data_IF_107745312245
#
_entry.id   IF_107745312245
#
_cell.length_a   1.000
_cell.length_b   1.000
_cell.length_c   1.000
_cell.angle_alpha   90.00
_cell.angle_beta   90.00
_cell.angle_gamma   90.00
#
_symmetry.space_group_name_H-M   'P 1'
#
loop_
_entity.id
_entity.type
_entity.pdbx_description
1 polymer ?
#
# COMPACT_ATOMS: atom_id res chain seq x y z
N UNK A 1 0.31 -4.76 -17.96
CA UNK A 1 1.37 -5.94 -17.33
C UNK A 1 0.55 -7.00 -16.81
N UNK A 2 1.21 -7.87 -16.12
CA UNK A 2 1.08 -9.17 -15.46
C UNK A 2 1.05 -8.41 -13.86
N UNK A 3 1.08 -7.23 -13.59
CA UNK A 3 0.51 -6.51 -12.51
C UNK A 3 -0.41 -5.50 -12.51
N UNK A 4 -0.84 -5.51 -13.79
CA UNK A 4 -1.73 -4.09 -13.66
C UNK A 4 -2.90 -4.71 -14.64
N UNK A 5 -4.03 -4.42 -14.97
CA UNK A 5 -5.12 -3.73 -15.07
C UNK A 5 -5.33 -2.37 -16.07
N UNK A 6 -6.14 -2.57 -16.43
CA UNK A 6 -7.11 -0.47 -16.66
C UNK A 6 -8.24 -1.02 -15.83
N UNK A 7 -8.52 -1.45 -15.22
CA UNK A 7 -10.14 -1.28 -14.40
C UNK A 7 -9.05 -2.51 -13.17
N UNK A 8 -9.62 -2.19 -11.84
CA UNK A 8 -9.27 -2.90 -10.87
C UNK A 8 -10.56 -2.53 -9.28
N UNK A 9 -10.58 -3.60 -8.42
CA UNK A 9 -11.21 -3.19 -7.29
C UNK A 9 -10.63 -2.86 -6.60
N UNK A 10 -10.93 -1.89 -5.99
CA UNK A 10 -9.94 -1.18 -4.65
C UNK A 10 -11.03 -0.89 -3.51
N UNK A 11 -10.50 -2.03 -2.51
CA UNK A 11 -10.96 -1.78 -1.26
C UNK A 11 -10.61 -0.50 -0.64
N UNK A 12 -11.21 0.29 -0.13
CA UNK A 12 -10.95 1.32 0.16
C UNK A 12 -11.38 1.37 2.03
N UNK A 13 -10.18 2.41 2.55
CA UNK A 13 -10.63 2.63 3.92
C UNK A 13 -9.67 3.71 4.73
N UNK A 14 -11.25 4.31 5.28
CA UNK A 14 -10.67 6.08 5.82
C UNK A 14 -11.24 6.49 7.44
N UNK A 15 -10.36 6.56 7.97
CA UNK A 15 -10.52 6.59 9.46
C UNK A 15 -10.09 8.34 9.59
N UNK A 16 -10.84 8.26 10.94
CA UNK A 16 -10.83 10.21 11.51
C UNK A 16 -10.22 10.00 12.67
N UNK A 17 -9.77 11.18 13.62
CA UNK A 17 -8.87 11.30 14.76
C UNK A 17 -8.11 9.81 15.17
N UNK A 18 -6.86 9.93 13.89
CA UNK A 18 -5.55 9.02 14.19
C UNK A 18 -4.79 9.64 15.28
N UNK A 19 -3.75 9.08 15.96
CA UNK A 19 -2.66 9.61 16.41
C UNK A 19 -1.57 9.63 15.45
N UNK A 20 -1.54 8.83 14.84
CA UNK A 20 -0.68 8.32 13.50
C UNK A 20 -0.96 7.82 12.37
N UNK A 21 -0.25 7.59 11.22
CA UNK A 21 -0.80 6.61 10.46
C UNK A 21 -0.17 4.85 10.85
N UNK A 22 0.00 4.66 12.33
CA UNK A 22 0.33 3.47 12.56
C UNK A 22 -0.76 2.84 12.94
N UNK A 23 -2.36 3.46 13.26
CA UNK A 23 -2.77 3.32 13.42
C UNK A 23 -3.74 2.77 12.62
N UNK A 24 -3.75 3.01 11.08
CA UNK A 24 -4.39 2.62 10.01
C UNK A 24 -3.83 1.38 9.95
N UNK A 25 -2.11 1.10 9.80
CA UNK A 25 -1.67 -0.25 9.76
C UNK A 25 -2.12 -0.80 10.32
N UNK A 26 -2.41 -0.92 11.60
CA UNK A 26 -2.96 -1.15 12.76
C UNK A 26 -4.61 -2.11 12.53
N UNK A 27 -5.43 -1.21 11.83
CA UNK A 27 -6.48 -1.78 11.65
C UNK A 27 -6.29 -2.48 10.37
N UNK A 28 -5.28 -2.43 8.62
CA UNK A 28 -5.14 -2.91 8.16
C UNK A 28 -4.37 -4.65 8.65
N UNK A 29 -3.43 -4.84 9.49
CA UNK A 29 -3.48 -5.91 10.17
C UNK A 29 -4.33 -6.77 11.03
N UNK A 30 -5.47 -6.15 11.57
CA UNK A 30 -6.52 -6.55 12.26
C UNK A 30 -7.89 -7.34 10.69
N UNK A 31 -7.95 -6.28 10.20
CA UNK A 31 -8.75 -6.38 8.61
C UNK A 31 -7.96 -8.08 8.15
N UNK A 32 -6.56 -8.09 7.74
CA UNK A 32 -5.97 -9.32 6.97
C UNK A 32 -6.24 -10.52 7.81
N UNK A 33 -6.01 -10.52 9.03
CA UNK A 33 -6.16 -11.52 10.09
C UNK A 33 -7.34 -12.24 10.20
N UNK A 34 -8.53 -11.34 10.39
CA UNK A 34 -9.79 -11.11 10.40
C UNK A 34 -10.00 -12.22 8.65
N UNK A 35 -9.43 -11.73 7.79
CA UNK A 35 -10.12 -12.11 6.48
C UNK A 35 -9.20 -13.12 6.32
N UNK A 36 -8.34 -14.02 6.84
CA UNK A 36 -7.34 -15.08 6.98
C UNK A 36 -7.63 -16.10 7.55
N UNK A 37 -8.52 -15.82 8.73
CA UNK A 37 -9.28 -16.22 9.97
C UNK A 37 -10.62 -17.17 9.28
N UNK A 38 -11.47 -15.80 8.68
CA UNK A 38 -12.52 -16.49 7.72
C UNK A 38 -12.36 -17.65 6.45
N UNK A 39 -11.61 -17.03 5.77
CA UNK A 39 -10.98 -18.25 4.84
C UNK A 39 -10.85 -19.13 5.24
N UNK A 40 -10.11 -19.61 6.37
CA UNK A 40 -9.72 -21.17 6.74
C UNK A 40 -11.10 -21.79 7.64
N UNK A 41 -11.67 -20.65 8.16
CA UNK A 41 -13.20 -21.31 8.52
C UNK A 41 -14.17 -22.03 7.53
N UNK A 42 -14.45 -21.18 6.82
CA UNK A 42 -15.70 -21.42 6.05
C UNK A 42 -15.29 -21.50 4.26
N UNK A 43 -14.24 -21.61 3.99
CA UNK A 43 -13.74 -21.99 2.83
C UNK A 43 -12.66 -23.16 3.01
N UNK A 44 -12.10 -23.67 3.88
CA UNK A 44 -11.35 -24.72 3.65
C UNK A 44 -11.33 -25.49 2.85
N UNK A 45 -12.56 -26.30 2.39
CA UNK A 45 -12.72 -27.18 1.30
C UNK A 45 -12.05 -26.36 -0.17
N UNK A 46 -12.63 -25.00 -0.05
CA UNK A 46 -11.59 -24.23 -1.33
C UNK A 46 -10.45 -24.53 -1.62
N UNK A 47 -9.76 -24.01 0.08
CA UNK A 47 -7.94 -24.09 0.42
C UNK A 47 -7.44 -25.26 -0.13
N UNK A 48 -8.46 -26.01 0.49
CA UNK A 48 -7.85 -27.47 0.09
C UNK A 48 -7.75 -27.93 -1.36
N UNK A 49 -8.77 -27.87 -1.75
CA UNK A 49 -8.57 -28.02 -3.53
C UNK A 49 -7.75 -27.43 -4.52
N UNK A 50 -7.92 -25.72 -4.22
CA UNK A 50 -6.52 -25.18 -4.85
C UNK A 50 -5.27 -25.31 -4.13
N UNK A 51 -4.95 -25.86 -3.13
CA UNK A 51 -3.62 -26.47 -2.80
C UNK A 51 -3.22 -24.88 -2.09
N UNK A 52 -3.76 -24.24 -1.69
CA UNK A 52 -3.36 -22.57 -0.92
C UNK A 52 -2.71 -22.53 0.55
N UNK A 53 -1.67 -22.00 0.02
CA UNK A 53 -1.41 -21.69 2.18
C UNK A 53 -1.56 -20.32 2.85
N UNK A 54 -2.45 -19.99 3.36
CA UNK A 54 -2.86 -18.85 4.16
C UNK A 54 -1.67 -18.06 4.51
N UNK A 55 -1.47 -17.44 4.94
CA UNK A 55 0.09 -16.31 5.27
C UNK A 55 -0.52 -16.15 6.90
N UNK A 56 -0.11 -16.36 7.68
CA UNK A 56 -0.55 -16.17 9.22
C UNK A 56 -0.21 -14.44 9.61
N UNK A 57 -0.86 -14.37 9.92
CA UNK A 57 -1.42 -12.61 10.43
C UNK A 57 -1.34 -11.88 11.63
N UNK A 58 -0.05 -12.00 12.51
CA UNK A 58 0.01 -11.90 13.97
C UNK A 58 0.42 -10.28 14.15
N UNK A 59 1.35 -9.96 14.21
CA UNK A 59 2.47 -9.09 13.71
C UNK A 59 2.67 -8.98 12.16
N UNK A 60 2.43 -7.85 11.39
CA UNK A 60 3.16 -7.40 10.32
C UNK A 60 4.37 -6.59 10.70
N UNK A 61 6.04 -7.05 10.08
CA UNK A 61 6.81 -5.92 10.04
C UNK A 61 6.79 -5.06 9.17
N UNK A 62 7.37 -3.58 9.82
CA UNK A 62 7.69 -2.53 9.31
C UNK A 62 9.55 -2.42 9.31
N UNK A 63 9.28 -1.62 7.93
CA UNK A 63 10.68 -1.26 7.64
C UNK A 63 11.03 0.02 6.85
N UNK A 64 11.45 1.03 7.23
CA UNK A 64 11.31 2.67 6.40
C UNK A 64 11.85 2.39 4.99
N UNK A 65 11.26 3.08 4.01
CA UNK A 65 11.67 2.90 2.87
C UNK A 65 13.39 3.23 2.52
N UNK A 66 14.02 3.84 2.99
CA UNK A 66 15.67 4.01 3.09
C UNK A 66 16.40 3.17 3.70
N UNK A 67 15.79 2.44 4.33
CA UNK A 67 16.62 1.31 4.95
C UNK A 67 16.20 0.22 3.87
N UNK A 68 14.54 -0.14 3.37
CA UNK A 68 14.13 -1.08 2.62
C UNK A 68 15.22 -0.85 1.31
N UNK A 69 15.53 0.20 0.50
CA UNK A 69 16.66 0.13 -0.49
C UNK A 69 17.91 -0.43 0.17
N UNK A 70 18.01 -0.16 0.89
CA UNK A 70 19.55 -0.26 1.69
C UNK A 70 19.60 -2.03 1.45
N UNK A 71 18.52 -2.52 2.30
CA UNK A 71 18.48 -3.70 2.07
C UNK A 71 18.72 -4.85 0.98
N UNK A 72 17.43 -4.13 0.46
CA UNK A 72 17.50 -4.99 -1.00
C UNK A 72 18.54 -4.65 -1.90
N UNK A 73 19.59 -3.56 -1.33
CA UNK A 73 21.32 -3.53 -2.69
C UNK A 73 22.16 -3.74 -1.42
N UNK A 74 22.42 -4.19 -0.55
CA UNK A 74 23.03 -4.95 0.43
C UNK A 74 23.51 -6.61 0.83
N UNK A 75 21.79 -6.59 0.87
CA UNK A 75 21.77 -7.79 0.66
C UNK A 75 21.57 -9.19 -0.36
N UNK A 76 21.06 -8.50 -1.17
CA UNK A 76 20.57 -8.79 -2.46
C UNK A 76 21.40 -8.53 -3.70
N UNK A 77 22.37 -7.69 -3.25
CA UNK A 77 22.89 -7.05 -4.35
C UNK A 77 22.27 -6.43 -5.62
N UNK A 78 20.92 -5.75 -5.29
CA UNK A 78 20.00 -5.36 -6.25
C UNK A 78 20.31 -3.55 -6.45
N UNK A 79 20.76 -3.25 -7.88
CA UNK A 79 21.00 -1.75 -8.15
C UNK A 79 20.32 -0.84 -7.92
N UNK A 80 19.98 -0.10 -7.18
CA UNK A 80 18.98 1.20 -7.20
C UNK A 80 19.08 1.99 -8.53
N UNK A 81 18.45 1.96 -9.01
CA UNK A 81 17.76 2.62 -10.22
C UNK A 81 17.11 3.96 -9.58
N UNK A 82 15.83 3.75 -9.29
CA UNK A 82 15.13 4.60 -8.81
C UNK A 82 14.96 5.18 -7.19
N UNK A 83 15.89 6.04 -7.28
CA UNK A 83 16.01 6.61 -5.53
C UNK A 83 14.68 7.15 -4.73
N UNK A 84 13.20 7.23 -5.12
CA UNK A 84 12.26 7.39 -4.85
C UNK A 84 11.10 6.88 -4.97
N UNK A 85 10.97 5.71 -5.66
CA UNK A 85 10.32 4.46 -5.52
C UNK A 85 11.12 3.48 -5.33
N UNK A 86 10.11 2.04 -5.01
CA UNK A 86 10.56 0.74 -5.18
C UNK A 86 10.45 -0.36 -6.44
N UNK A 87 11.40 -0.58 -7.02
CA UNK A 87 10.80 -1.15 -8.12
C UNK A 87 10.55 -2.71 -7.82
N UNK A 88 9.62 -3.30 -8.62
CA UNK A 88 9.86 -4.72 -8.42
C UNK A 88 10.63 -5.83 -7.71
N UNK A 89 11.42 -5.62 -8.22
CA UNK A 89 12.75 -6.99 -7.75
C UNK A 89 13.21 -6.72 -6.72
N UNK A 90 13.01 -4.99 -6.07
CA UNK A 90 13.00 -4.62 -4.65
C UNK A 90 12.27 -4.89 -4.21
N UNK A 91 10.99 -4.94 -3.97
CA UNK A 91 9.74 -5.21 -3.53
C UNK A 91 10.21 -7.07 -3.20
N UNK A 92 10.18 -7.56 -4.57
CA UNK A 92 10.80 -8.93 -4.17
C UNK A 92 11.92 -9.12 -3.20
N UNK A 93 12.60 -8.08 -3.17
CA UNK A 93 13.95 -8.82 -2.10
C UNK A 93 13.48 -8.68 -0.84
N UNK A 94 12.95 -7.66 -0.70
CA UNK A 94 12.19 -7.24 0.86
C UNK A 94 10.87 -8.26 1.34
N UNK A 95 10.40 -8.52 0.25
CA UNK A 95 8.99 -9.80 0.56
C UNK A 95 10.13 -11.23 1.15
N UNK A 96 11.31 -11.27 0.00
CA UNK A 96 11.90 -12.69 0.61
C UNK A 96 12.75 -12.57 2.22
N UNK A 97 13.40 -11.06 2.38
CA UNK A 97 13.97 -10.88 3.43
C UNK A 97 12.82 -10.74 4.89
N UNK A 98 11.65 -10.98 4.48
CA UNK A 98 10.36 -10.52 5.41
C UNK A 98 10.26 -12.10 5.73
N UNK A 99 10.63 -12.70 4.60
CA UNK A 99 9.88 -14.50 5.42
C UNK A 99 11.16 -14.94 5.95
N UNK A 100 12.30 -14.56 5.49
CA UNK A 100 13.71 -15.41 5.94
C UNK A 100 14.16 -14.90 7.36
N UNK A 101 14.02 -13.59 7.51
CA UNK A 101 14.62 -12.74 8.95
C UNK A 101 13.20 -12.51 9.99
N UNK A 102 11.86 -12.39 9.41
CA UNK A 102 10.95 -12.35 10.27
C UNK A 102 9.89 -13.61 10.44
N UNK A 103 9.63 -14.35 9.30
CA UNK A 103 8.56 -15.12 9.01
C UNK A 103 7.20 -14.65 8.42
N UNK A 104 6.95 -13.88 7.95
CA UNK A 104 6.48 -12.70 7.68
C UNK A 104 6.37 -12.60 6.06
N UNK A 105 4.78 -13.26 5.90
CA UNK A 105 4.55 -13.04 4.39
C UNK A 105 4.09 -11.04 3.82
N UNK A 106 4.17 -10.95 5.21
CA UNK A 106 3.71 -9.32 4.50
C UNK A 106 5.16 -8.69 5.32
N UNK A 107 4.99 -7.23 4.72
CA UNK A 107 6.24 -6.42 5.39
C UNK A 107 5.10 -5.03 4.83
N UNK A 108 5.10 -4.36 6.02
CA UNK A 108 4.93 -2.37 5.36
C UNK A 108 6.38 -1.70 5.37
N UNK A 109 6.21 -1.02 3.95
CA UNK A 109 7.28 -0.17 3.70
C UNK A 109 6.97 0.95 4.17
N UNK A 110 7.61 1.89 4.81
CA UNK A 110 7.06 3.21 5.66
C UNK A 110 7.84 4.39 4.85
N UNK A 111 7.37 5.60 5.19
CA UNK A 111 8.08 7.11 4.41
C UNK A 111 8.63 6.83 3.67
N UNK A 112 7.88 6.90 2.58
CA UNK A 112 8.23 7.13 1.08
C UNK A 112 8.49 8.28 1.23
N UNK A 113 9.41 8.61 -0.20
CA UNK A 113 9.85 9.99 -0.86
C UNK A 113 8.34 10.96 -1.34
N UNK A 114 8.40 12.24 -0.66
CA UNK A 114 7.11 12.87 -0.99
C UNK A 114 6.93 13.26 -2.48
N UNK A 115 7.72 12.63 -3.58
CA UNK A 115 7.87 13.22 -5.01
C UNK A 115 7.17 12.50 -5.54
N UNK A 116 7.43 11.15 -4.67
CA UNK A 116 6.04 9.83 -5.81
C UNK A 116 4.78 9.31 -4.69
N UNK A 117 4.53 10.46 -3.89
CA UNK A 117 3.41 10.96 -2.99
C UNK A 117 2.21 11.96 -3.59
N UNK A 118 1.08 11.81 -3.35
CA UNK A 118 0.33 12.24 -3.68
C UNK A 118 -0.30 13.74 -2.88
N UNK A 119 -0.35 14.92 -3.52
CA UNK A 119 -0.65 16.07 -3.17
C UNK A 119 -1.35 16.20 -1.62
N UNK A 120 -2.12 15.28 -1.03
CA UNK A 120 -2.86 15.29 0.00
C UNK A 120 -2.12 14.49 0.95
N UNK A 121 -0.69 13.78 0.45
CA UNK A 121 -0.06 12.96 1.83
C UNK A 121 0.45 13.92 2.65
N UNK A 122 0.38 13.10 4.08
CA UNK A 122 1.43 14.32 5.08
C UNK A 122 2.79 14.14 5.19
N UNK A 123 3.79 14.96 4.69
CA UNK A 123 4.99 15.45 4.96
C UNK A 123 5.36 14.86 6.73
N UNK A 124 6.43 14.03 6.27
CA UNK A 124 7.17 13.85 7.64
C UNK A 124 7.76 14.97 8.57
N UNK A 125 7.24 15.72 9.79
CA UNK A 125 7.50 16.73 10.67
C UNK A 125 8.99 16.82 10.67
N UNK A 126 9.37 15.29 10.95
CA UNK A 126 10.68 15.49 11.42
C UNK A 126 11.67 15.40 10.14
N UNK A 127 11.15 15.05 8.99
CA UNK A 127 11.77 14.77 7.97
C UNK A 127 10.83 15.14 6.63
N UNK A 128 11.03 16.55 5.77
CA UNK A 128 9.97 16.63 4.83
C UNK A 128 10.21 16.10 3.36
N UNK A 129 11.77 15.16 3.53
CA UNK A 129 11.55 14.44 2.06
C UNK A 129 10.97 13.44 2.15
N UNK A 130 10.16 12.46 2.95
CA UNK A 130 9.43 12.10 3.22
C UNK A 130 7.97 12.10 3.77
N UNK A 131 7.60 11.35 3.85
CA UNK A 131 5.69 11.37 4.06
C UNK A 131 5.19 10.43 5.12
N UNK A 132 4.04 10.19 5.69
CA UNK A 132 3.44 9.51 6.45
C UNK A 132 2.75 8.85 6.02
N UNK A 133 3.25 7.79 5.20
CA UNK A 133 2.63 7.20 4.27
C UNK A 133 3.42 5.83 4.47
N UNK A 134 2.53 4.34 3.53
CA UNK A 134 3.55 3.22 3.71
C UNK A 134 2.71 2.48 2.49
N UNK A 135 3.30 1.68 2.08
CA UNK A 135 2.94 0.67 0.99
C UNK A 135 2.99 -1.05 2.06
N UNK A 136 1.79 -1.86 1.81
CA UNK A 136 2.09 -3.18 1.92
C UNK A 136 2.32 -3.99 1.43
N UNK A 137 3.44 -5.00 1.43
CA UNK A 137 4.14 -5.97 0.27
C UNK A 137 3.29 -7.32 0.84
N UNK A 138 3.11 -8.38 0.20
CA UNK A 138 2.26 -9.20 -0.01
C UNK A 138 3.31 -10.37 -0.36
N UNK A 139 3.81 -10.74 -0.08
CA UNK A 139 5.14 -12.15 -0.83
C UNK A 139 5.52 -11.55 -1.37
N UNK A 140 6.33 -9.94 -1.59
CA UNK A 140 7.23 -9.47 -2.24
C UNK A 140 6.47 -8.91 -3.34
N UNK A 141 5.14 -8.06 -3.12
CA UNK A 141 4.18 -7.79 -4.12
C UNK A 141 3.39 -6.22 -3.31
N UNK A 142 3.67 -5.31 -4.36
CA UNK A 142 2.54 -4.00 -3.68
C UNK A 142 1.41 -4.45 -3.72
N UNK A 143 0.67 -4.55 -2.52
CA UNK A 143 -1.02 -4.76 -2.45
C UNK A 143 -2.18 -3.44 -2.20
N UNK A 144 -1.06 -2.73 -0.97
CA UNK A 144 -1.91 -1.52 -0.62
C UNK A 144 -0.80 -0.75 -0.35
N UNK A 145 -1.76 1.01 -0.73
CA UNK A 145 -1.12 2.30 -0.51
C UNK A 145 -1.60 2.85 0.64
N UNK A 146 -1.17 3.34 1.14
CA UNK A 146 -1.94 4.05 2.52
C UNK A 146 -1.23 4.91 3.32
N UNK A 147 -1.38 5.97 4.32
CA UNK A 147 -1.10 6.81 4.77
C UNK A 147 -1.76 7.73 5.69
N UNK A 148 -1.13 9.14 6.15
CA UNK A 148 -1.76 10.26 6.86
C UNK A 148 -1.92 10.91 5.63
N UNK A 149 -3.02 11.82 5.93
CA UNK A 149 -3.71 12.62 5.20
C UNK A 149 -3.28 14.03 6.01
N UNK A 150 -3.07 15.35 5.48
CA UNK A 150 -2.42 16.75 5.56
C UNK A 150 -4.36 16.91 5.90
N UNK A 151 -4.50 17.32 6.95
CA UNK A 151 -6.11 17.99 7.51
C UNK A 151 -6.22 19.22 8.06
N UNK A 152 -4.92 20.41 8.62
CA UNK A 152 -4.18 21.35 8.05
C UNK A 152 -4.79 21.98 7.18
N UNK A 153 -5.78 23.24 6.90
CA UNK A 153 -5.70 23.88 5.21
C UNK A 153 -4.72 24.56 5.05
N UNK A 154 -3.89 25.31 6.04
CA UNK A 154 -2.63 26.18 5.04
C UNK A 154 -2.00 25.30 4.89
N UNK A 155 -1.28 24.14 5.84
CA UNK A 155 -0.42 23.24 5.50
C UNK A 155 -0.78 22.31 3.76
N UNK A 156 -2.22 21.88 3.64
CA UNK A 156 -2.79 21.52 2.37
C UNK A 156 -2.40 22.25 1.03
N UNK A 157 -2.87 24.20 0.97
CA UNK A 157 -2.74 24.65 0.40
C UNK A 157 -1.30 25.19 -0.17
N UNK A 158 -0.07 25.39 1.12
CA UNK A 158 0.92 25.34 0.92
C UNK A 158 1.78 24.23 0.18
N UNK A 159 1.62 23.23 0.47
CA UNK A 159 2.12 21.56 -0.19
C UNK A 159 1.51 21.93 -1.32
N UNK A 160 0.19 22.29 -2.19
CA UNK A 160 -0.53 22.01 -3.18
C UNK A 160 0.64 23.26 -4.57
N UNK A 161 0.53 24.31 -3.22
CA UNK A 161 2.06 25.33 -4.52
C UNK A 161 3.25 25.16 -4.44
N UNK A 162 3.32 24.33 -3.85
CA UNK A 162 5.11 23.57 -3.62
C UNK A 162 5.13 23.13 -4.35
N UNK A 163 4.02 22.22 -5.26
CA UNK A 163 4.02 21.40 -6.23
C UNK A 163 3.27 21.62 -7.93
N UNK A 164 3.32 23.24 -7.78
CA UNK A 164 2.73 24.10 -8.80
C UNK A 164 1.04 23.99 -9.21
N UNK A 165 0.56 23.23 -8.40
CA UNK A 165 -0.87 23.08 -8.35
C UNK A 165 -1.76 24.72 -7.87
N UNK A 166 -2.48 25.03 -8.74
CA UNK A 166 -3.38 26.19 -8.38
C UNK A 166 -4.52 26.14 -7.30
N UNK A 167 -4.37 26.23 -5.92
CA UNK A 167 -5.32 25.74 -4.82
C UNK A 167 -6.76 25.89 -5.13
N UNK A 168 -6.77 27.35 -5.98
CA UNK A 168 -8.25 27.50 -6.72
C UNK A 168 -9.11 26.60 -7.73
N UNK A 169 -8.24 25.78 -8.41
CA UNK A 169 -9.37 24.65 -8.99
C UNK A 169 -9.42 23.32 -8.20
N UNK A 170 -9.08 23.61 -6.44
CA UNK A 170 -9.48 22.74 -5.86
C UNK A 170 -10.32 22.99 -5.09
N UNK A 171 -11.02 23.96 -4.76
CA UNK A 171 -11.95 24.89 -3.64
C UNK A 171 -12.96 23.73 -2.97
N UNK A 172 -13.45 22.61 -4.18
CA UNK A 172 -14.57 21.67 -3.14
C UNK A 172 -13.66 21.11 -2.48
N UNK A 173 -12.64 20.28 -2.82
CA UNK A 173 -11.85 19.53 -1.47
C UNK A 173 -11.24 20.33 -0.16
N UNK A 174 -10.94 22.08 -0.95
CA UNK A 174 -10.20 22.41 0.11
C UNK A 174 -11.17 22.94 1.37
N UNK A 175 -12.69 23.32 0.83
CA UNK A 175 -13.57 23.46 1.68
C UNK A 175 -13.76 22.70 3.08
N UNK A 176 -13.54 21.19 2.83
CA UNK A 176 -13.68 20.52 4.28
C UNK A 176 -12.54 21.08 4.97
N UNK A 177 -11.24 21.03 4.27
CA UNK A 177 -10.13 21.52 5.59
C UNK A 177 -10.10 23.12 5.83
N UNK A 178 -11.45 23.86 5.28
CA UNK A 178 -11.69 24.73 5.83
C UNK A 178 -12.26 25.27 7.09
N UNK A 179 -13.38 23.90 6.80
CA UNK A 179 -14.50 23.90 7.84
C UNK A 179 -14.11 23.70 9.00
N UNK A 180 -12.69 22.35 9.40
CA UNK A 180 -11.99 21.60 10.29
C UNK A 180 -12.71 19.74 9.89
N UNK A 181 -10.89 19.51 9.18
CA UNK A 181 -11.29 18.61 9.33
C UNK A 181 -9.87 17.89 10.56
N UNK A 182 -10.61 16.66 11.36
CA UNK A 182 -9.86 15.65 12.46
C UNK A 182 -8.59 15.35 11.59
N UNK A 183 -7.20 14.77 12.33
CA UNK A 183 -6.23 14.55 11.73
C UNK A 183 -6.87 12.75 11.04
N UNK A 184 -6.42 12.17 10.14
CA UNK A 184 -7.33 11.07 9.32
C UNK A 184 -6.00 10.48 8.02
N UNK A 185 -6.48 9.09 8.31
CA UNK A 185 -5.56 8.34 7.23
C UNK A 185 -6.50 7.79 6.47
N UNK A 186 -6.07 6.73 5.54
CA UNK A 186 -6.86 5.39 4.99
C UNK A 186 -5.60 5.07 4.20
N UNK A 187 -6.31 3.78 3.06
CA UNK A 187 -5.70 3.14 2.61
C UNK A 187 -6.29 2.44 1.50
N UNK A 188 -5.86 1.93 0.57
CA UNK A 188 -6.47 1.26 -1.05
C UNK A 188 -6.36 -0.28 -0.89
N UNK A 189 -6.36 -1.15 -0.62
CA UNK A 189 -6.39 -2.64 -1.16
C UNK A 189 -6.68 -3.19 -2.52
N UNK A 190 -5.60 -3.37 -3.59
CA UNK A 190 -6.09 -4.23 -4.51
C UNK A 190 -6.40 -5.40 -4.83
N UNK A 191 -7.84 -5.46 -4.29
CA UNK A 191 -8.59 -6.74 -4.44
C UNK A 191 -7.63 -7.66 -5.54
N UNK A 192 -7.44 -7.71 -6.93
CA UNK A 192 -6.82 -8.50 -7.65
C UNK A 192 -5.55 -8.45 -7.47
N UNK A 193 -4.44 -7.77 -6.79
CA UNK A 193 -3.61 -8.26 -5.97
C UNK A 193 -3.43 -8.93 -5.50
N UNK A 194 -4.43 -8.69 -3.86
CA UNK A 194 -3.75 -9.18 -3.02
C UNK A 194 -4.72 -11.02 -3.35
N UNK A 195 -5.97 -11.40 -3.81
CA UNK A 195 -5.92 -12.14 -4.51
C UNK A 195 -5.57 -13.40 -5.24
N UNK A 196 -4.51 -12.33 -6.27
CA UNK A 196 -3.24 -13.00 -7.02
C UNK A 196 -1.99 -13.51 -6.05
N UNK A 197 -1.87 -12.70 -4.77
CA UNK A 197 -0.77 -13.02 -4.11
C UNK A 197 -1.55 -14.68 -3.41
N UNK A 198 -2.68 -14.50 -3.04
CA UNK A 198 -3.24 -15.50 -2.06
C UNK A 198 -2.93 -16.75 -2.87
N UNK A 199 -3.70 -16.68 -3.97
CA UNK A 199 -3.60 -17.58 -4.81
C UNK A 199 -2.73 -18.35 -5.26
N UNK A 200 -1.52 -17.37 -5.42
CA UNK A 200 -0.31 -17.94 -6.01
C UNK A 200 -0.21 -18.02 -7.36
N UNK A 201 -0.76 -16.87 -7.51
CA UNK A 201 -1.01 -17.00 -9.43
C UNK A 201 0.23 -15.74 -10.32
N UNK A 202 0.85 -15.94 -11.37
CA UNK A 202 1.66 -14.89 -11.92
C UNK A 202 1.50 -14.27 -12.61
N UNK A 203 0.17 -13.84 -12.98
CA UNK A 203 -0.37 -12.64 -13.22
C UNK A 203 -1.99 -12.43 -12.90
N UNK A 204 -2.26 -11.16 -12.41
CA UNK A 204 -3.18 -10.65 -11.91
C UNK A 204 -4.67 -10.57 -13.02
N UNK A 205 -4.48 -10.80 -14.39
CA UNK A 205 -5.75 -11.18 -15.34
C UNK A 205 -5.95 -12.31 -14.44
N UNK A 206 -5.43 -13.32 -14.03
CA UNK A 206 -5.93 -14.58 -13.55
C UNK A 206 -6.78 -14.61 -11.80
N UNK A 207 -6.74 -13.47 -11.62
CA UNK A 207 -7.15 -13.34 -10.39
C UNK A 207 -8.97 -12.52 -10.57
N UNK A 208 -8.82 -11.80 -12.25
CA UNK A 208 -10.35 -11.46 -12.56
C UNK A 208 -11.16 -12.63 -13.05
N UNK A 209 -12.68 -12.46 -13.04
CA UNK A 209 -13.50 -13.06 -14.31
C UNK A 209 -13.36 -12.62 -15.56
N UNK A 210 -13.44 -11.46 -15.19
CA UNK A 210 -13.57 -10.42 -16.66
C UNK A 210 -12.35 -9.26 -16.65
N UNK A 211 -11.05 -9.68 -16.42
CA UNK A 211 -9.92 -9.05 -16.87
C UNK A 211 -9.79 -8.06 -18.28
N UNK A 212 -9.63 -6.61 -17.88
CA UNK A 212 -9.72 -5.60 -18.60
C UNK A 212 -8.62 -4.68 -19.35
N UNK A 213 -7.92 -4.64 -20.23
CA UNK A 213 -6.31 -4.33 -20.29
C UNK A 213 -6.68 -3.48 -21.85
N UNK A 214 -5.21 -3.02 -22.48
CA UNK A 214 -5.26 -2.44 -23.73
C UNK A 214 -5.98 -3.00 -24.84
N UNK A 215 -5.61 -4.47 -25.11
CA UNK A 215 -6.50 -5.29 -26.09
C UNK A 215 -7.65 -5.98 -25.79
N UNK A 216 -8.72 -6.21 -24.78
CA UNK A 216 -9.26 -7.25 -23.99
C UNK A 216 -10.07 -5.63 -23.27
N UNK A 217 -11.47 -5.36 -23.71
CA UNK A 217 -12.69 -4.36 -23.55
C UNK A 217 -13.67 -4.75 -23.17
N UNK A 218 -13.63 -6.48 -23.83
CA UNK A 218 -15.45 -6.78 -23.97
C UNK A 218 -14.68 -8.71 -22.71
N UNK A 219 -16.01 -9.29 -22.42
CA UNK A 219 -16.09 -10.28 -21.56
C UNK A 219 -15.20 -11.30 -22.40
#
# INVERSE_FOLDING_TARGET
>A
TARHLNEYTSMDFEMGFIRSFADVMEVETGFLRYAMDLLEREYADDIARLELTLPAVEQIPAVRFDEAKRLAAEKYGYQIRDPYDLEPEEEHAIGRYGREEWGSDFVFVTHYPGKKRPFYAMDDPDDPRYTLSFDLLFRGMEVTTGGQRIHDYEQQVAKMKRLGMDPAEFESYLMIHKHGMPPHGGLGIGLERLTMQLCGLDNVRCASLFPRDLSRLEP
#
